data_IF_250335343810
#
_entry.id   IF_250335343810
#
_cell.length_a   1.000
_cell.length_b   1.000
_cell.length_c   1.000
_cell.angle_alpha   90.00
_cell.angle_beta   90.00
_cell.angle_gamma   90.00
#
_symmetry.space_group_name_H-M   'P 1'
#
loop_
_entity.id
_entity.type
_entity.pdbx_description
1 polymer ?
#
# COMPACT_ATOMS: atom_id res chain seq x y z
N UNK A 1 -28.32 1.79 -4.30
CA UNK A 1 -27.85 0.83 -4.72
C UNK A 1 -28.52 -0.03 -3.33
N UNK A 2 -29.68 -0.56 -3.36
CA UNK A 2 -29.97 -1.75 -2.41
C UNK A 2 -28.58 -2.66 -1.88
N UNK A 3 -27.96 -2.13 -0.87
CA UNK A 3 -26.87 -3.53 -0.67
C UNK A 3 -28.22 -4.54 0.00
N UNK A 4 -28.33 -5.59 -0.16
CA UNK A 4 -28.82 -6.86 0.89
C UNK A 4 -27.64 -7.21 1.72
N UNK A 5 -28.34 -6.66 2.82
CA UNK A 5 -27.99 -7.26 4.05
C UNK A 5 -27.67 -8.72 4.01
N UNK A 6 -26.63 -8.95 4.35
CA UNK A 6 -25.95 -10.26 4.10
C UNK A 6 -25.74 -11.07 5.42
N UNK A 7 -26.19 -11.39 6.14
CA UNK A 7 -26.39 -11.78 7.72
C UNK A 7 -24.88 -12.58 8.21
N UNK A 8 -24.20 -13.28 7.09
CA UNK A 8 -23.03 -13.75 7.26
C UNK A 8 -21.84 -11.72 7.12
N UNK A 9 -21.95 -11.46 7.19
CA UNK A 9 -21.46 -10.07 7.09
C UNK A 9 -21.77 -9.08 8.60
N UNK A 10 -21.06 -9.02 9.43
CA UNK A 10 -21.14 -8.19 10.06
C UNK A 10 -19.91 -7.16 10.20
N UNK A 11 -20.75 -5.55 10.26
CA UNK A 11 -20.19 -4.06 9.96
C UNK A 11 -18.92 -4.02 11.11
N UNK A 12 -18.30 -3.75 11.28
CA UNK A 12 -17.25 -3.97 12.33
C UNK A 12 -16.61 -2.54 12.39
N UNK A 13 -16.65 -1.47 11.13
CA UNK A 13 -15.90 -0.20 10.99
C UNK A 13 -16.53 0.16 9.09
N UNK A 14 -16.56 1.86 9.18
CA UNK A 14 -16.96 2.18 7.78
C UNK A 14 -16.27 3.35 7.81
N UNK A 15 -15.90 3.91 6.44
CA UNK A 15 -15.57 5.54 6.41
C UNK A 15 -16.57 5.39 5.20
N UNK A 16 -17.40 6.80 5.79
CA UNK A 16 -18.40 7.19 4.61
C UNK A 16 -17.46 8.54 3.86
N UNK A 17 -16.71 9.04 4.16
CA UNK A 17 -15.81 9.87 3.27
C UNK A 17 -14.79 9.31 2.66
N UNK A 18 -13.82 8.67 3.27
CA UNK A 18 -12.82 8.63 2.06
C UNK A 18 -13.07 6.71 1.78
N UNK A 19 -12.26 6.77 0.74
CA UNK A 19 -12.14 5.29 0.59
C UNK A 19 -10.82 4.73 1.01
N UNK A 20 -10.68 3.37 1.87
CA UNK A 20 -9.71 3.23 1.97
C UNK A 20 -9.41 1.98 1.39
N UNK A 21 -7.96 1.15 1.16
CA UNK A 21 -7.54 0.37 0.54
C UNK A 21 -7.05 -0.97 1.35
N UNK A 22 -6.59 -0.78 2.43
CA UNK A 22 -6.08 -1.51 3.52
C UNK A 22 -6.61 -1.19 4.55
N UNK A 23 -6.96 -2.49 5.53
CA UNK A 23 -6.98 -2.33 7.42
C UNK A 23 -5.78 -3.00 8.23
N UNK A 24 -5.07 -2.78 9.19
CA UNK A 24 -4.88 -3.78 9.99
C UNK A 24 -5.41 -3.65 10.88
N UNK A 25 -5.15 -4.67 12.00
CA UNK A 25 -5.29 -5.12 13.07
C UNK A 25 -4.00 -5.47 14.31
N UNK A 26 -3.87 -4.72 15.19
CA UNK A 26 -3.13 -4.93 16.53
C UNK A 26 -3.60 -6.48 17.05
N UNK A 27 -2.99 -7.22 18.58
CA UNK A 27 -3.21 -7.78 19.13
C UNK A 27 -3.94 -7.47 20.05
N UNK A 28 -3.96 -5.81 20.19
CA UNK A 28 -4.75 -4.96 21.29
C UNK A 28 -6.33 -4.73 20.87
N UNK A 29 -6.36 -5.40 19.37
CA UNK A 29 -7.98 -4.53 19.17
C UNK A 29 -7.64 -3.23 18.28
N UNK A 30 -6.49 -2.17 18.09
CA UNK A 30 -6.28 -1.40 17.52
C UNK A 30 -6.49 -1.70 16.29
N UNK A 31 -7.73 -0.62 15.78
CA UNK A 31 -7.71 -0.90 13.87
C UNK A 31 -7.16 0.12 13.22
N UNK A 32 -6.16 -0.19 11.92
CA UNK A 32 -5.72 1.02 11.34
C UNK A 32 -6.02 0.77 9.87
N UNK A 33 -6.18 2.12 9.19
CA UNK A 33 -6.45 2.03 7.68
C UNK A 33 -5.39 3.01 6.47
N UNK A 34 -5.44 2.01 5.18
CA UNK A 34 -4.85 3.06 4.54
C UNK A 34 -5.57 3.73 3.53
N UNK A 35 -5.36 5.07 3.49
CA UNK A 35 -6.43 6.09 2.30
C UNK A 35 -5.54 6.50 1.19
N UNK A 36 -5.27 6.13 -0.09
CA UNK A 36 -4.60 6.13 -0.86
C UNK A 36 -4.76 7.75 -1.43
N UNK A 37 -4.29 8.17 -2.47
CA UNK A 37 -5.11 9.45 -2.84
C UNK A 37 -4.34 9.35 -4.59
N UNK A 38 -4.71 7.97 -4.98
CA UNK A 38 -4.24 7.67 -6.24
C UNK A 38 -5.10 8.79 -7.39
N UNK A 39 -6.09 9.44 -7.10
CA UNK A 39 -6.76 10.05 -7.90
C UNK A 39 -6.73 11.74 -7.68
N UNK A 40 -5.85 11.53 -6.62
CA UNK A 40 -5.52 13.47 -6.53
C UNK A 40 -6.31 14.01 -5.41
N UNK A 41 -7.07 13.08 -4.49
CA UNK A 41 -7.80 13.25 -3.31
C UNK A 41 -7.30 14.01 -2.23
N UNK A 42 -7.71 14.79 -1.50
CA UNK A 42 -6.58 14.77 0.13
C UNK A 42 -7.51 13.83 0.66
N UNK A 43 -6.61 12.93 1.29
CA UNK A 43 -7.23 12.14 2.48
C UNK A 43 -6.23 11.86 3.80
N UNK A 44 -6.80 11.12 4.29
CA UNK A 44 -6.16 11.49 5.82
C UNK A 44 -4.82 10.58 5.84
N UNK A 45 -4.34 9.53 4.50
CA UNK A 45 -3.55 8.74 4.54
C UNK A 45 -3.82 7.51 5.42
N UNK A 46 -3.33 7.99 6.72
CA UNK A 46 -2.93 6.41 7.46
C UNK A 46 -3.70 6.86 8.83
N UNK A 47 -4.90 6.49 9.34
CA UNK A 47 -5.27 6.59 10.62
C UNK A 47 -5.86 5.71 11.37
N UNK A 48 -6.12 5.48 12.77
CA UNK A 48 -6.44 4.82 12.96
C UNK A 48 -8.31 4.90 13.40
N UNK A 49 -9.04 3.79 13.34
CA UNK A 49 -10.24 3.91 13.39
C UNK A 49 -10.61 3.59 14.71
N UNK A 50 -10.94 4.76 15.62
CA UNK A 50 -11.31 4.29 16.75
C UNK A 50 -12.99 3.80 17.42
N UNK A 51 -13.18 3.11 18.34
CA UNK A 51 -14.42 2.59 18.35
C UNK A 51 -15.66 3.16 18.75
N UNK A 52 -15.36 4.56 18.05
CA UNK A 52 -16.63 5.23 17.46
C UNK A 52 -16.93 5.54 16.43
N UNK A 53 -15.93 4.76 15.74
CA UNK A 53 -15.92 5.10 13.63
C UNK A 53 -15.54 6.06 13.70
N UNK A 54 -14.49 6.86 14.68
CA UNK A 54 -13.90 8.36 14.29
C UNK A 54 -12.37 7.90 13.66
N UNK A 55 -11.95 8.74 13.07
CA UNK A 55 -10.67 8.09 12.29
C UNK A 55 -9.69 9.26 12.88
N UNK A 56 -8.73 8.92 13.60
CA UNK A 56 -7.65 9.75 14.59
C UNK A 56 -6.30 9.40 13.52
N UNK A 57 -6.44 10.35 12.56
CA UNK A 57 -4.63 10.69 11.57
C UNK A 57 -3.37 10.56 12.66
N UNK A 58 -2.55 9.31 12.15
CA UNK A 58 -1.14 8.40 12.46
C UNK A 58 -0.45 8.72 11.78
N UNK A 59 1.00 8.88 12.05
CA UNK A 59 1.87 9.45 13.32
C UNK A 59 1.34 10.45 13.78
N UNK A 60 0.63 11.51 13.18
CA UNK A 60 0.48 12.81 13.75
C UNK A 60 1.73 13.61 13.06
N UNK A 61 1.28 15.06 13.79
CA UNK A 61 2.48 16.18 12.87
C UNK A 61 2.23 16.57 11.13
N UNK A 62 3.23 16.34 10.65
CA UNK A 62 2.95 16.74 8.80
C UNK A 62 2.77 16.07 7.98
N UNK A 63 2.80 14.64 8.48
CA UNK A 63 2.81 12.95 7.93
C UNK A 63 1.34 12.85 6.76
N UNK A 64 0.08 13.52 7.50
CA UNK A 64 -0.56 13.08 6.63
C UNK A 64 -1.29 14.48 5.71
N UNK A 65 -0.49 15.51 5.83
CA UNK A 65 -0.46 16.93 5.04
C UNK A 65 0.34 16.87 3.74
N UNK A 66 0.69 15.53 2.79
CA UNK A 66 1.15 16.41 1.42
C UNK A 66 0.25 16.36 0.87
N UNK A 67 0.64 17.93 -0.26
CA UNK A 67 -0.20 18.51 -1.13
C UNK A 67 0.62 18.53 -2.37
N UNK A 68 0.19 17.54 -3.58
CA UNK A 68 1.06 17.17 -5.11
C UNK A 68 0.87 18.07 -5.59
N UNK A 69 0.01 19.14 -5.31
CA UNK A 69 -0.03 20.76 -6.21
C UNK A 69 0.60 21.29 -5.70
N UNK A 70 1.62 21.43 -4.27
CA UNK A 70 2.32 22.29 -3.63
C UNK A 70 3.90 21.59 -3.82
N UNK A 71 5.24 22.32 -4.59
CA UNK A 71 6.17 21.62 -4.72
C UNK A 71 7.23 21.99 -3.95
N UNK A 72 6.61 22.81 -2.46
CA UNK A 72 7.23 22.52 -1.42
C UNK A 72 6.72 21.35 -0.84
N UNK A 73 6.09 21.03 -1.01
CA UNK A 73 5.40 19.80 0.14
C UNK A 73 6.87 18.60 0.08
N UNK A 74 6.98 18.57 1.17
CA UNK A 74 8.62 17.49 1.08
C UNK A 74 8.03 15.60 1.02
N UNK A 75 8.06 15.18 -0.08
CA UNK A 75 7.28 13.80 -0.19
C UNK A 75 8.29 13.00 0.88
N UNK A 76 9.42 12.97 0.86
CA UNK A 76 10.19 12.01 1.98
C UNK A 76 9.89 12.24 3.10
N UNK A 77 9.44 13.13 4.04
CA UNK A 77 8.67 13.74 5.21
C UNK A 77 7.41 13.66 5.56
N UNK A 78 6.24 13.34 4.59
CA UNK A 78 5.08 12.94 4.45
C UNK A 78 4.77 11.76 3.69
N UNK A 79 3.45 11.20 4.21
CA UNK A 79 2.75 10.73 3.16
C UNK A 79 2.15 10.67 2.04
N UNK A 80 2.79 10.44 0.62
CA UNK A 80 2.42 10.87 -0.84
C UNK A 80 0.79 9.99 -1.41
N UNK A 81 1.46 8.68 -1.04
CA UNK A 81 -0.17 7.73 -1.61
C UNK A 81 0.33 6.39 -1.07
N UNK A 82 -0.23 6.49 0.34
CA UNK A 82 -0.40 5.30 1.27
C UNK A 82 -1.35 4.06 0.72
N UNK A 83 -1.10 2.88 -0.07
CA UNK A 83 -1.85 1.83 -0.43
C UNK A 83 -1.75 0.78 0.67
N UNK A 84 -1.25 0.19 1.14
CA UNK A 84 -1.38 -0.47 2.55
C UNK A 84 -0.79 0.03 3.80
N UNK A 85 -1.33 -0.37 4.60
CA UNK A 85 -0.84 -0.83 6.26
C UNK A 85 -0.61 -2.05 6.54
N UNK A 86 0.22 -2.62 7.66
CA UNK A 86 0.06 -4.00 8.20
C UNK A 86 1.03 -3.62 9.89
N UNK A 87 0.13 -4.62 10.26
CA UNK A 87 0.56 -4.28 11.84
C UNK A 87 1.15 -5.93 12.02
N UNK A 88 2.21 -5.66 12.88
CA UNK A 88 3.43 -6.75 13.49
C UNK A 88 3.12 -7.49 14.84
N UNK A 89 3.84 -8.08 15.65
CA UNK A 89 3.46 -8.54 16.75
C UNK A 89 4.18 -7.81 17.85
N UNK A 90 4.98 -6.86 17.49
CA UNK A 90 5.72 -5.52 18.39
C UNK A 90 4.79 -4.75 18.39
N UNK A 91 3.78 -4.29 18.13
CA UNK A 91 2.60 -3.10 18.11
C UNK A 91 3.81 -1.79 17.13
N UNK A 92 4.05 -2.77 15.82
CA UNK A 92 4.32 -1.79 15.15
C UNK A 92 4.05 -1.84 13.63
N UNK A 93 3.41 -0.42 13.35
CA UNK A 93 2.34 -0.63 11.71
C UNK A 93 3.47 -0.15 10.88
N UNK A 94 3.44 -0.46 9.54
CA UNK A 94 3.91 -0.35 8.52
C UNK A 94 3.46 0.17 7.88
N UNK A 95 3.64 0.90 6.83
CA UNK A 95 2.95 2.16 6.11
C UNK A 95 3.92 1.74 4.50
N UNK A 96 3.19 1.38 3.33
CA UNK A 96 3.70 1.58 2.12
C UNK A 96 2.93 2.50 1.54
N UNK A 97 3.96 3.31 1.15
CA UNK A 97 3.90 4.18 0.37
C UNK A 97 4.33 4.40 -1.13
N UNK A 98 3.42 4.51 -1.83
CA UNK A 98 3.70 4.26 -3.28
C UNK A 98 4.65 5.34 -3.97
N UNK A 99 4.72 6.81 -3.60
CA UNK A 99 5.07 7.82 -3.54
C UNK A 99 4.61 8.17 -5.18
N UNK A 100 3.31 7.96 -5.59
CA UNK A 100 3.38 8.39 -6.89
C UNK A 100 1.74 8.84 -6.53
N UNK A 101 1.43 9.92 -7.27
CA UNK A 101 -0.50 10.57 -6.89
C UNK A 101 -0.56 10.24 -8.48
N UNK A 102 -1.59 9.82 -9.22
CA UNK A 102 -1.91 9.29 -10.87
C UNK A 102 -0.83 8.69 -11.39
N UNK A 103 -0.55 9.69 -11.85
CA UNK A 103 0.56 9.23 -13.16
C UNK A 103 2.28 10.08 -12.76
N UNK A 104 2.18 10.86 -11.79
CA UNK A 104 3.45 11.82 -10.79
C UNK A 104 3.97 10.78 -9.90
N UNK A 105 5.09 11.18 -10.12
CA UNK A 105 6.14 10.24 -9.43
C UNK A 105 6.84 11.39 -8.32
N UNK A 106 6.84 11.01 -6.91
CA UNK A 106 7.36 12.24 -6.42
C UNK A 106 8.91 12.00 -5.79
N UNK A 107 10.10 12.76 -5.82
CA UNK A 107 11.43 12.48 -5.34
C UNK A 107 11.12 11.63 -4.39
N UNK A 108 11.76 10.84 -3.22
CA UNK A 108 11.53 10.05 -1.77
C UNK A 108 10.21 9.86 -1.71
N UNK A 109 9.23 10.00 -2.56
CA UNK A 109 8.22 9.39 -1.79
C UNK A 109 7.80 8.12 -1.68
N UNK A 110 8.45 6.95 -2.66
CA UNK A 110 8.16 5.97 -2.77
C UNK A 110 9.17 5.14 -1.85
N UNK A 111 8.43 4.48 -0.29
CA UNK A 111 8.98 4.25 0.44
C UNK A 111 8.16 3.39 1.73
N UNK A 112 8.47 2.59 2.30
CA UNK A 112 7.91 2.09 3.67
C UNK A 112 8.38 2.73 5.10
N UNK A 113 7.39 2.97 5.94
CA UNK A 113 7.96 3.71 6.68
C UNK A 113 7.09 3.07 8.10
N UNK A 114 8.16 2.58 9.20
CA UNK A 114 8.11 1.63 10.08
C UNK A 114 7.76 3.04 11.84
N UNK A 115 6.39 2.61 11.96
CA UNK A 115 5.51 3.49 12.91
C UNK A 115 5.40 2.87 14.29
N UNK A 116 6.09 3.54 15.15
CA UNK A 116 5.57 2.68 16.75
C UNK A 116 4.45 3.07 17.56
N UNK A 117 3.20 2.04 17.54
CA UNK A 117 2.57 2.25 17.72
C UNK A 117 1.82 2.39 19.24
N UNK A 118 2.98 2.60 20.54
CA UNK A 118 2.99 3.08 21.38
C UNK A 118 2.99 4.10 21.77
N UNK A 119 3.66 4.96 20.92
CA UNK A 119 3.52 6.51 21.61
C UNK A 119 3.30 7.40 19.74
N UNK A 120 3.16 6.28 18.67
CA UNK A 120 2.83 6.94 17.15
C UNK A 120 3.69 7.56 16.65
N UNK A 121 5.09 7.38 16.92
CA UNK A 121 6.06 8.13 15.99
C UNK A 121 6.65 7.25 14.98
N UNK A 122 7.02 7.77 13.90
CA UNK A 122 7.78 7.38 12.74
C UNK A 122 9.63 6.98 13.64
N UNK A 123 9.91 5.23 13.36
CA UNK A 123 10.73 5.05 14.08
C UNK A 123 12.32 5.40 12.80
N UNK A 124 11.25 4.76 11.90
CA UNK A 124 12.50 4.46 10.32
C UNK A 124 11.86 4.90 9.19
N UNK A 125 12.30 4.97 7.95
CA UNK A 125 11.90 5.40 6.77
C UNK A 125 12.91 4.46 5.77
N UNK A 126 12.38 3.53 5.06
CA UNK A 126 12.84 2.42 4.23
C UNK A 126 12.68 3.62 3.11
N UNK A 127 13.74 4.65 2.47
CA UNK A 127 13.50 4.88 1.04
C UNK A 127 13.53 3.48 -0.41
N UNK A 128 13.17 3.87 -0.86
CA UNK A 128 13.45 3.02 -2.24
C UNK A 128 14.49 3.71 -3.32
N UNK A 129 14.82 4.81 -3.03
CA UNK A 129 15.19 6.04 -4.00
C UNK A 129 16.44 5.00 -4.48
N UNK A 130 17.39 4.54 -4.03
CA UNK A 130 18.25 3.79 -4.28
C UNK A 130 18.32 2.64 -5.62
N UNK A 131 17.21 2.06 -5.99
CA UNK A 131 16.50 1.40 -6.96
C UNK A 131 16.87 2.21 -8.63
N UNK A 132 17.00 3.64 -8.37
CA UNK A 132 16.88 3.76 -9.52
C UNK A 132 15.94 3.70 -10.49
N UNK A 133 14.29 3.23 -9.90
CA UNK A 133 13.37 2.69 -10.46
C UNK A 133 12.73 3.33 -11.68
N UNK A 134 12.66 3.08 -12.84
CA UNK A 134 12.13 3.17 -14.34
C UNK A 134 10.63 4.31 -13.68
N UNK A 135 10.33 4.66 -14.18
CA UNK A 135 8.86 5.44 -14.29
C UNK A 135 7.92 4.82 -14.12
N UNK A 136 6.64 4.95 -13.51
CA UNK A 136 5.41 4.29 -13.18
C UNK A 136 6.08 3.16 -12.15
N UNK A 137 7.03 2.81 -11.10
CA UNK A 137 7.01 1.94 -10.26
C UNK A 137 5.96 2.64 -9.28
N UNK A 138 5.43 1.61 -8.77
CA UNK A 138 4.53 2.36 -7.18
C UNK A 138 4.37 0.85 -6.46
N UNK A 139 5.08 1.02 -5.34
CA UNK A 139 4.44 -0.31 -4.29
C UNK A 139 3.53 -0.42 -3.78
N UNK A 140 3.39 -1.33 -3.07
CA UNK A 140 2.10 -1.64 -3.07
C UNK A 140 1.49 -2.58 -1.97
N UNK A 141 1.92 -3.50 -1.57
CA UNK A 141 1.68 -4.18 -0.06
C UNK A 141 2.74 -5.17 0.28
N UNK A 142 2.84 -5.52 1.73
CA UNK A 142 4.16 -5.70 2.23
C UNK A 142 3.53 -6.96 3.13
N UNK A 143 4.62 -7.66 3.29
CA UNK A 143 5.43 -9.13 4.58
C UNK A 143 6.55 -8.99 5.14
N UNK A 144 5.98 -8.93 6.33
CA UNK A 144 7.53 -8.63 7.00
C UNK A 144 7.91 -10.01 8.23
N UNK A 145 8.65 -10.46 7.93
CA UNK A 145 9.73 -11.51 7.86
C UNK A 145 11.11 -11.71 8.53
N UNK A 146 11.56 -12.54 9.62
CA UNK A 146 12.67 -12.14 10.41
C UNK A 146 13.29 -11.05 10.28
N UNK A 147 14.13 -10.47 9.31
CA UNK A 147 14.93 -9.43 9.31
C UNK A 147 14.74 -8.67 7.59
N UNK A 148 13.24 -8.76 7.10
CA UNK A 148 13.09 -8.22 5.54
C UNK A 148 11.80 -8.12 5.73
N UNK A 149 11.43 -6.89 4.86
CA UNK A 149 10.30 -6.74 4.20
C UNK A 149 10.29 -7.20 2.66
N UNK A 150 9.51 -8.25 2.64
CA UNK A 150 9.22 -8.00 1.04
C UNK A 150 8.06 -7.49 0.65
N UNK A 151 7.85 -6.65 -0.42
CA UNK A 151 6.70 -5.77 -0.82
C UNK A 151 6.48 -6.35 -2.83
N UNK A 152 5.22 -5.79 -2.56
CA UNK A 152 4.81 -5.94 -3.94
C UNK A 152 5.00 -4.63 -4.61
N UNK A 153 5.35 -4.57 -5.86
CA UNK A 153 5.49 -3.56 -6.98
C UNK A 153 4.27 -3.64 -8.10
N UNK A 154 3.81 -2.78 -8.05
CA UNK A 154 2.32 -3.21 -8.96
C UNK A 154 2.28 -2.50 -10.08
N UNK A 155 3.15 -1.38 -10.26
CA UNK A 155 3.21 -0.37 -11.50
C UNK A 155 3.91 -1.16 -12.24
N UNK A 156 4.69 -1.20 -12.40
CA UNK A 156 5.38 -1.91 -13.34
C UNK A 156 5.98 -3.95 -13.59
N UNK A 157 5.36 -4.16 -12.38
CA UNK A 157 5.66 -5.81 -11.93
C UNK A 157 6.73 -6.20 -11.53
N UNK A 158 7.20 -6.19 -10.11
CA UNK A 158 8.62 -6.84 -9.58
C UNK A 158 7.88 -6.83 -7.72
N UNK A 159 8.86 -8.20 -7.15
CA UNK A 159 9.25 -7.70 -5.98
C UNK A 159 10.28 -6.93 -5.49
N UNK A 160 10.29 -5.83 -4.50
CA UNK A 160 11.15 -5.18 -3.83
C UNK A 160 11.55 -6.26 -2.54
N UNK A 161 12.94 -6.07 -2.00
CA UNK A 161 13.13 -6.90 -0.90
C UNK A 161 14.05 -5.85 0.15
N UNK A 162 13.70 -5.37 1.43
CA UNK A 162 14.18 -4.32 2.12
C UNK A 162 14.83 -5.20 3.13
N UNK A 163 16.22 -5.31 3.55
CA UNK A 163 16.40 -5.45 4.59
C UNK A 163 16.91 -4.33 5.81
N UNK A 164 15.83 -5.43 7.26
CA UNK A 164 14.78 -4.06 8.01
C UNK A 164 16.53 -3.20 8.85
N UNK A 165 17.55 -4.37 8.70
CA UNK A 165 18.71 -3.79 10.03
C UNK A 165 19.57 -2.87 9.16
N UNK A 166 19.99 -3.08 7.79
CA UNK A 166 20.60 -2.24 6.84
C UNK A 166 20.25 -0.73 6.29
N UNK A 167 18.60 -1.19 5.39
CA UNK A 167 18.04 -0.92 5.42
C UNK A 167 18.74 -0.56 3.68
N UNK A 168 19.16 -1.67 3.07
CA UNK A 168 19.25 -2.37 1.58
C UNK A 168 18.39 -2.55 1.15
N UNK A 169 17.88 -2.41 -0.11
CA UNK A 169 16.79 -2.00 -1.15
C UNK A 169 17.71 -3.10 -2.38
N UNK A 170 16.58 -4.37 -2.61
CA UNK A 170 16.56 -5.12 -3.81
C UNK A 170 15.42 -4.75 -4.61
N UNK A 171 15.12 -5.00 -6.35
CA UNK A 171 13.93 -4.93 -6.99
C UNK A 171 14.47 -6.24 -7.70
N UNK A 172 13.95 -7.39 -7.88
CA UNK A 172 13.60 -9.10 -8.14
C UNK A 172 12.54 -9.00 -9.45
N UNK A 173 12.66 -10.17 -9.62
CA UNK A 173 11.99 -10.76 -10.79
C UNK A 173 11.02 -9.38 -11.70
N UNK A 174 11.76 -8.44 -11.68
CA UNK A 174 10.84 -7.29 -12.29
C UNK A 174 10.55 -7.53 -14.14
N UNK A 175 10.97 -8.40 -14.12
CA UNK A 175 10.84 -8.94 -16.26
C UNK A 175 10.29 -10.80 -16.49
N UNK A 176 10.43 -10.62 -14.86
CA UNK A 176 9.79 -12.46 -14.47
C UNK A 176 8.12 -12.84 -15.11
N UNK A 177 7.62 -13.70 -15.84
CA UNK A 177 6.21 -13.35 -16.47
C UNK A 177 5.30 -13.70 -15.20
N UNK A 178 5.80 -14.32 -14.54
CA UNK A 178 4.81 -14.30 -12.90
C UNK A 178 4.44 -12.91 -12.09
N UNK A 179 5.22 -11.90 -12.50
CA UNK A 179 5.09 -10.52 -11.84
C UNK A 179 4.25 -9.86 -12.84
N UNK A 180 4.29 -10.06 -14.13
CA UNK A 180 3.65 -9.72 -15.10
C UNK A 180 1.93 -9.53 -15.19
N UNK A 181 1.08 -8.79 -15.87
CA UNK A 181 0.01 -9.08 -16.29
C UNK A 181 -0.05 -9.78 -17.32
N UNK A 182 -1.14 -11.06 -16.89
CA UNK A 182 -1.35 -11.80 -18.20
C UNK A 182 -2.24 -11.89 -19.21
N UNK A 183 -3.62 -11.25 -18.97
CA UNK A 183 -4.52 -11.87 -19.66
C UNK A 183 -5.01 -10.21 -19.92
N UNK A 184 -5.05 -9.32 -20.53
CA UNK A 184 -6.03 -8.50 -21.36
C UNK A 184 -7.82 -7.85 -21.51
N UNK A 185 -7.79 -10.09 -22.01
CA UNK A 185 -8.78 -9.65 -22.07
C UNK A 185 -10.25 -10.05 -20.99
N UNK A 186 -9.70 -10.19 -19.38
CA UNK A 186 -10.79 -10.45 -18.74
C UNK A 186 -10.76 -9.94 -17.38
N UNK A 187 -10.69 -8.29 -17.40
CA UNK A 187 -10.89 -7.50 -16.05
C UNK A 187 -12.21 -6.98 -16.08
N UNK A 188 -12.88 -7.85 -15.61
CA UNK A 188 -14.59 -7.28 -15.61
C UNK A 188 -15.06 -7.22 -14.34
N UNK A 189 -15.92 -6.51 -13.88
CA UNK A 189 -16.22 -6.06 -12.48
C UNK A 189 -18.12 -5.63 -13.19
N UNK A 190 -18.74 -6.68 -12.40
CA UNK A 190 -20.18 -6.62 -13.07
C UNK A 190 -20.11 -6.36 -14.54
N UNK A 191 -19.75 -7.71 -14.87
CA UNK A 191 -19.44 -7.56 -16.12
C UNK A 191 -19.03 -6.72 -17.41
N UNK A 192 -18.25 -6.26 -16.83
CA UNK A 192 -18.12 -4.82 -17.93
C UNK A 192 -16.50 -5.09 -17.35
N UNK A 193 -15.62 -4.13 -18.91
CA UNK A 193 -14.51 -4.40 -18.41
C UNK A 193 -14.07 -3.11 -18.28
N UNK A 194 -12.77 -3.12 -17.52
CA UNK A 194 -12.48 -2.09 -16.63
C UNK A 194 -11.66 -1.66 -17.43
N UNK A 195 -10.95 -0.39 -17.99
CA UNK A 195 -10.35 0.35 -18.43
C UNK A 195 -9.78 1.41 -17.77
N UNK A 196 -8.19 1.59 -18.24
CA UNK A 196 -7.72 2.62 -17.69
C UNK A 196 -7.69 4.08 -18.29
N UNK A 197 -7.35 5.37 -18.08
CA UNK A 197 -8.19 6.85 -18.74
C UNK A 197 -7.75 7.12 -19.79
N UNK A 198 -7.14 5.83 -20.84
CA UNK A 198 -6.43 5.76 -22.25
C UNK A 198 -7.84 5.20 -22.44
N UNK A 199 -8.32 4.61 -21.62
CA UNK A 199 -9.54 3.52 -22.60
C UNK A 199 -9.17 2.49 -22.89
N UNK A 200 -7.52 1.86 -22.46
CA UNK A 200 -7.19 0.51 -22.66
C UNK A 200 -7.66 -0.78 -21.36
N UNK A 201 -7.91 -1.67 -21.55
CA UNK A 201 -8.01 -2.41 -20.34
C UNK A 201 -7.08 -2.30 -18.83
N UNK A 202 -7.30 -2.14 -18.18
CA UNK A 202 -6.59 -1.55 -17.00
C UNK A 202 -5.97 -2.68 -16.74
N UNK A 203 -4.42 -2.72 -16.27
CA UNK A 203 -3.22 -3.45 -16.13
C UNK A 203 -2.92 -3.62 -14.76
N UNK A 204 -2.36 -4.07 -14.13
CA UNK A 204 -2.62 -4.73 -12.77
C UNK A 204 -1.72 -5.92 -12.35
N UNK A 205 -0.08 -5.45 -12.30
CA UNK A 205 1.10 -6.41 -12.33
C UNK A 205 1.16 -6.77 -10.69
N UNK A 206 2.10 -7.18 -10.55
CA UNK A 206 2.51 -8.10 -9.07
C UNK A 206 1.85 -7.07 -7.82
N UNK A 207 0.69 -7.74 -7.04
CA UNK A 207 -0.06 -6.33 -6.49
C UNK A 207 -0.44 -7.18 -5.08
N UNK A 208 -0.73 -8.41 -4.89
CA UNK A 208 -1.27 -9.65 -3.85
C UNK A 208 0.20 -10.46 -3.34
N UNK A 209 0.61 -10.34 -2.01
CA UNK A 209 1.66 -11.17 -1.62
C UNK A 209 1.14 -11.82 -0.17
N UNK A 210 1.97 -12.89 -0.05
CA UNK A 210 1.35 -14.02 1.25
C UNK A 210 2.82 -14.09 1.44
N UNK A 211 3.59 -14.25 3.17
CA UNK A 211 4.53 -14.98 3.56
C UNK A 211 3.61 -16.14 4.86
N UNK A 212 4.51 -17.32 4.27
CA UNK A 212 4.11 -18.56 4.99
C UNK A 212 4.31 -18.45 6.43
N UNK A 213 3.80 -18.71 7.47
CA UNK A 213 3.89 -18.76 9.04
C UNK A 213 5.20 -19.27 9.21
N UNK A 214 5.97 -20.13 9.01
CA UNK A 214 7.21 -20.42 8.88
C UNK A 214 8.13 -19.84 7.84
N UNK A 215 8.07 -18.77 7.26
CA UNK A 215 8.69 -17.80 7.11
C UNK A 215 9.33 -18.26 5.28
N UNK A 216 9.46 -19.65 5.21
CA UNK A 216 9.98 -20.02 4.19
C UNK A 216 9.43 -19.42 2.52
N UNK A 217 8.43 -19.54 2.65
CA UNK A 217 7.63 -19.39 1.10
C UNK A 217 7.16 -17.90 1.14
N UNK A 218 7.49 -16.91 0.02
CA UNK A 218 6.66 -16.34 -0.64
C UNK A 218 6.12 -16.28 -1.64
N UNK A 219 4.81 -16.38 -1.43
CA UNK A 219 3.32 -16.59 -2.48
C UNK A 219 3.41 -14.91 -2.96
N UNK A 220 3.00 -14.73 -3.94
CA UNK A 220 2.90 -13.48 -4.75
C UNK A 220 2.14 -14.18 -6.05
N UNK A 221 1.01 -12.35 -6.06
CA UNK A 221 0.35 -12.98 -8.11
C UNK A 221 0.20 -11.41 -8.31
N UNK A 222 -0.07 -10.94 -9.61
CA UNK A 222 -0.63 -10.51 -10.16
C UNK A 222 -1.67 -10.32 -9.91
N UNK A 223 -2.93 -9.30 -9.77
CA UNK A 223 -4.31 -9.26 -9.76
C UNK A 223 -4.79 -9.94 -10.91
N UNK A 224 -4.56 -9.88 -11.85
CA UNK A 224 -5.04 -10.88 -12.96
C UNK A 224 -4.01 -11.71 -13.68
N UNK A 225 -3.68 -12.71 -13.24
CA UNK A 225 -2.59 -13.79 -13.74
C UNK A 225 -3.21 -14.96 -14.74
N UNK A 226 -2.19 -15.60 -15.59
CA UNK A 226 -2.49 -16.75 -16.55
C UNK A 226 -2.78 -18.06 -14.96
N UNK A 227 -4.29 -18.46 -15.32
CA UNK A 227 -4.64 -20.13 -14.19
C UNK A 227 -3.26 -20.55 -15.06
#
# INVERSE_FOLDING_TARGET
MNVIADDRLILVAESPVYQWNGVALTKTNRMFAAFPRALGDVTLSVAEILSNNTLKPIPGGDWNTFNPTNSSSDAGSRFVNINAVLTDSNDTLWAVDSGMVANDTFENGSKLVKINLHNNTVERIYSTSALNAPSGFALNDVRIGSNYAYLTESGLGSVVIINLGTGEVRRVLYDHPSTKFADPTVVRMEGRVVLNQTGQPKRMPNNNLELSPDEKILYYKPSFSYN
#
